data_IF_058451630023
#
_entry.id   IF_058451630023
#
_cell.length_a   1.000
_cell.length_b   1.000
_cell.length_c   1.000
_cell.angle_alpha   90.00
_cell.angle_beta   90.00
_cell.angle_gamma   90.00
#
_symmetry.space_group_name_H-M   'P 1'
#
loop_
_entity.id
_entity.type
_entity.pdbx_description
1 polymer ?
#
# COMPACT_ATOMS: atom_id res chain seq x y z
N UNK A 1 1.15 16.56 -3.59
CA UNK A 1 -0.20 15.41 -3.41
C UNK A 1 1.15 13.97 -4.44
N UNK A 2 0.79 12.75 -3.46
CA UNK A 2 1.90 12.00 -3.61
C UNK A 2 1.60 11.22 -4.89
N UNK A 3 0.46 10.98 -5.47
CA UNK A 3 -0.14 10.50 -7.03
C UNK A 3 0.47 11.26 -7.50
N UNK A 4 0.87 12.68 -8.16
CA UNK A 4 1.63 13.00 -8.21
C UNK A 4 3.39 12.47 -8.92
N UNK A 5 3.72 11.94 -8.08
CA UNK A 5 4.72 10.94 -8.27
C UNK A 5 5.11 9.78 -8.69
N UNK A 6 3.86 9.11 -8.26
CA UNK A 6 3.25 7.26 -8.67
C UNK A 6 3.00 7.80 -10.32
N UNK A 7 2.63 8.78 -10.51
CA UNK A 7 2.12 8.91 -12.07
C UNK A 7 3.82 9.18 -12.78
N UNK A 8 4.09 10.17 -12.61
CA UNK A 8 5.36 10.56 -13.09
C UNK A 8 6.59 9.15 -13.32
N UNK A 9 6.33 8.36 -12.28
CA UNK A 9 7.02 7.06 -12.34
C UNK A 9 6.75 6.23 -13.45
N UNK A 10 5.20 6.41 -13.58
CA UNK A 10 4.16 5.36 -14.54
C UNK A 10 4.70 5.85 -15.69
N UNK A 11 4.73 7.29 -15.73
CA UNK A 11 4.67 7.60 -17.74
C UNK A 11 6.36 7.64 -17.71
N UNK A 12 7.39 7.56 -16.84
CA UNK A 12 8.86 8.06 -17.15
C UNK A 12 9.40 6.12 -17.77
N UNK A 13 8.15 5.15 -17.19
CA UNK A 13 8.56 3.81 -17.69
C UNK A 13 7.89 3.39 -18.55
N UNK A 14 6.97 3.98 -19.05
CA UNK A 14 6.16 3.71 -20.18
C UNK A 14 5.01 2.88 -19.87
N UNK A 15 4.06 3.10 -18.77
CA UNK A 15 2.99 2.27 -18.35
C UNK A 15 1.65 2.91 -18.90
N UNK A 16 1.24 2.16 -19.43
CA UNK A 16 -0.30 3.01 -20.09
C UNK A 16 -1.23 2.78 -18.61
N UNK A 17 -1.72 3.74 -17.75
CA UNK A 17 -2.64 4.40 -17.12
C UNK A 17 -3.81 4.95 -17.33
N UNK A 18 -4.76 5.17 -16.83
CA UNK A 18 -6.15 5.81 -16.52
C UNK A 18 -5.92 6.98 -15.57
N UNK A 19 -6.03 8.05 -15.03
CA UNK A 19 -6.23 8.73 -13.98
C UNK A 19 -7.66 8.62 -13.42
N UNK A 20 -8.28 7.66 -12.26
CA UNK A 20 -9.24 7.45 -11.83
C UNK A 20 -9.78 8.29 -10.99
N UNK A 21 -11.30 9.10 -11.04
CA UNK A 21 -11.43 10.67 -10.67
C UNK A 21 -12.29 9.27 -9.71
N UNK A 22 -12.68 10.40 -8.04
CA UNK A 22 -13.54 9.89 -7.26
C UNK A 22 -14.96 10.06 -7.81
N UNK A 23 -14.91 10.65 -8.53
CA UNK A 23 -16.85 10.62 -9.36
C UNK A 23 -16.88 9.68 -10.32
N UNK A 24 -15.69 8.38 -11.12
CA UNK A 24 -15.49 7.43 -11.79
C UNK A 24 -15.91 5.82 -10.64
N UNK A 25 -14.97 6.26 -9.42
CA UNK A 25 -15.22 5.48 -8.05
C UNK A 25 -16.44 4.74 -7.66
N UNK A 26 -17.45 6.41 -7.51
CA UNK A 26 -18.37 6.35 -7.12
C UNK A 26 -19.44 5.63 -8.27
N UNK A 27 -19.47 6.00 -9.68
CA UNK A 27 -20.05 5.26 -10.68
C UNK A 27 -19.84 3.99 -10.86
N UNK A 28 -18.78 2.93 -10.47
CA UNK A 28 -18.61 1.62 -10.01
C UNK A 28 -18.06 1.31 -11.91
N UNK A 29 -18.92 0.26 -12.09
CA UNK A 29 -18.43 -0.64 -13.05
C UNK A 29 -16.54 -0.89 -13.21
N UNK A 30 -15.85 -0.96 -12.59
CA UNK A 30 -13.88 -0.89 -12.16
C UNK A 30 -13.51 -2.23 -12.87
N UNK A 31 -14.25 -3.51 -12.44
CA UNK A 31 -13.54 -4.57 -12.98
C UNK A 31 -13.82 -4.72 -14.32
N UNK A 32 -14.20 -3.99 -15.15
CA UNK A 32 -14.82 -3.91 -16.61
C UNK A 32 -13.42 -3.20 -17.03
N UNK A 33 -12.81 -2.16 -16.72
CA UNK A 33 -12.03 -1.10 -16.99
C UNK A 33 -10.60 -0.97 -16.83
N UNK A 34 -10.77 -1.72 -15.42
CA UNK A 34 -9.36 -2.19 -14.44
C UNK A 34 -9.12 -3.40 -14.41
N UNK A 35 -8.02 -4.03 -14.67
CA UNK A 35 -6.77 -5.24 -13.78
C UNK A 35 -7.05 -4.54 -12.41
N UNK A 36 -5.93 -3.37 -12.77
CA UNK A 36 -5.73 -2.94 -11.19
C UNK A 36 -6.08 -1.37 -11.19
N UNK A 37 -5.96 -1.27 -9.61
CA UNK A 37 -6.41 0.26 -8.94
C UNK A 37 -5.11 0.43 -7.98
N UNK A 38 -4.14 1.37 -8.23
CA UNK A 38 -3.17 2.16 -7.46
C UNK A 38 -3.83 3.31 -6.78
N UNK A 39 -4.15 2.76 -5.30
CA UNK A 39 -4.54 4.01 -4.26
C UNK A 39 -3.07 4.53 -3.81
N UNK A 40 -2.26 6.43 -4.16
CA UNK A 40 -1.10 6.46 -3.48
C UNK A 40 -1.61 7.40 -2.11
N UNK A 41 -0.19 7.47 -1.44
CA UNK A 41 -0.22 7.97 -0.09
C UNK A 41 -1.24 9.33 0.38
N UNK A 42 -2.37 7.97 0.61
CA UNK A 42 -3.43 9.41 1.63
C UNK A 42 -4.03 8.24 2.42
N UNK A 43 -4.19 8.83 3.09
CA UNK A 43 -4.59 7.97 4.41
C UNK A 43 -6.51 7.74 4.26
N UNK A 44 -7.07 6.52 5.11
CA UNK A 44 -8.54 6.34 4.56
C UNK A 44 -9.85 7.46 5.11
N UNK A 45 -9.32 8.19 5.33
CA UNK A 45 -10.60 9.31 5.59
C UNK A 45 -10.23 10.62 4.67
N UNK A 46 -9.17 10.91 4.12
CA UNK A 46 -8.64 11.33 3.26
C UNK A 46 -9.23 11.13 2.00
N UNK A 47 -8.98 9.73 1.68
CA UNK A 47 -9.46 9.09 0.31
C UNK A 47 -11.16 9.06 0.38
N UNK A 48 -11.81 8.40 1.30
CA UNK A 48 -13.48 8.70 1.73
C UNK A 48 -14.00 10.25 1.63
N UNK A 49 -13.62 10.70 2.03
CA UNK A 49 -13.87 12.35 2.51
C UNK A 49 -13.52 13.58 1.18
N UNK A 50 -12.14 13.58 0.85
CA UNK A 50 -11.29 14.01 0.54
C UNK A 50 -10.98 15.81 1.27
N UNK A 51 -10.94 16.34 0.17
CA UNK A 51 -11.07 17.79 0.75
C UNK A 51 -12.66 18.85 0.64
N UNK A 52 -12.63 19.45 1.78
CA UNK A 52 -13.82 19.89 1.95
C UNK A 52 -14.00 20.92 1.50
N UNK A 53 -15.84 21.22 1.12
CA UNK A 53 -16.10 22.53 0.18
C UNK A 53 -15.53 23.33 0.17
N UNK A 54 -15.61 24.06 -0.69
CA UNK A 54 -14.66 25.80 -0.33
C UNK A 54 -12.99 25.83 0.07
N UNK A 55 -12.51 24.98 -0.21
CA UNK A 55 -11.20 25.03 0.30
C UNK A 55 -10.38 24.90 -0.73
N UNK A 56 -10.90 24.13 -2.19
CA UNK A 56 -10.55 23.98 -3.46
C UNK A 56 -10.96 24.35 -4.32
N UNK A 57 -10.62 24.17 -5.77
CA UNK A 57 -12.36 24.59 -6.88
C UNK A 57 -13.07 23.04 -6.48
N UNK A 58 -14.24 23.01 -7.16
CA UNK A 58 -15.21 21.78 -7.10
C UNK A 58 -14.78 20.80 -7.37
N UNK A 59 -13.78 20.97 -8.42
CA UNK A 59 -13.31 19.38 -8.98
C UNK A 59 -12.49 18.59 -8.36
N UNK A 60 -11.98 19.04 -7.71
CA UNK A 60 -10.99 18.71 -6.60
C UNK A 60 -11.70 18.31 -4.84
N UNK A 61 -12.45 18.44 -5.08
CA UNK A 61 -13.42 18.10 -3.54
C UNK A 61 -14.37 17.24 -3.00
N UNK A 62 -14.19 16.83 -2.13
CA UNK A 62 -14.89 15.58 -1.81
C UNK A 62 -14.11 14.14 -1.84
N UNK A 63 -14.56 13.02 -1.33
CA UNK A 63 -14.36 12.40 -1.48
C UNK A 63 -15.34 11.23 -2.51
N UNK A 64 -14.46 9.55 -2.35
CA UNK A 64 -15.19 8.52 -2.72
C UNK A 64 -16.07 7.87 -2.21
N UNK A 65 -16.57 8.72 -0.35
CA UNK A 65 -17.53 8.17 0.09
C UNK A 65 -18.02 6.66 0.45
N UNK A 66 -19.14 6.73 0.93
CA UNK A 66 -19.13 4.82 1.80
C UNK A 66 -19.51 3.93 -0.05
N UNK A 67 -20.27 4.38 -0.94
CA UNK A 67 -20.70 4.26 -2.59
C UNK A 67 -19.66 3.62 -2.99
N UNK A 68 -18.13 4.72 -3.50
CA UNK A 68 -17.17 4.23 -4.13
C UNK A 68 -16.29 3.15 -3.25
N UNK A 69 -15.87 3.34 -1.50
CA UNK A 69 -15.47 2.03 -0.95
C UNK A 69 -16.47 0.69 -0.96
N UNK A 70 -18.09 0.92 -1.67
CA UNK A 70 -18.44 -0.29 -1.53
C UNK A 70 -17.61 -0.99 -3.07
N UNK A 71 -17.78 0.06 -3.82
CA UNK A 71 -17.71 -0.02 -5.13
C UNK A 71 -15.91 -0.52 -5.94
N UNK A 72 -15.04 -0.09 -4.90
CA UNK A 72 -13.38 -0.39 -4.44
C UNK A 72 -13.71 -2.07 -4.04
N UNK A 73 -14.25 -2.27 -3.20
CA UNK A 73 -14.55 -3.83 -2.60
C UNK A 73 -15.32 -4.74 -3.82
N UNK A 74 -16.06 -4.84 -4.30
CA UNK A 74 -16.77 -5.27 -5.13
C UNK A 74 -15.59 -5.45 -6.63
N UNK A 75 -14.72 -4.75 -6.83
CA UNK A 75 -14.05 -4.24 -7.34
C UNK A 75 -12.98 -5.62 -7.31
N UNK A 76 -12.32 -5.46 -6.10
CA UNK A 76 -11.66 -6.70 -5.59
C UNK A 76 -11.85 -8.29 -5.65
N UNK A 77 -13.38 -8.10 -4.94
CA UNK A 77 -14.33 -9.22 -4.93
C UNK A 77 -14.57 -10.26 -6.05
N UNK A 78 -14.68 -9.34 -6.73
CA UNK A 78 -14.85 -9.52 -8.64
C UNK A 78 -13.43 -9.91 -9.42
N UNK A 79 -11.98 -9.87 -8.98
CA UNK A 79 -10.76 -10.43 -9.68
C UNK A 79 -10.34 -9.39 -9.86
N UNK A 80 -10.09 -8.05 -9.57
CA UNK A 80 -9.31 -7.24 -9.43
C UNK A 80 -8.52 -6.60 -8.56
N UNK A 81 -7.33 -5.91 -8.70
CA UNK A 81 -5.99 -6.38 -7.66
C UNK A 81 -6.34 -4.58 -7.25
N UNK A 82 -6.19 -4.86 -5.65
CA UNK A 82 -5.92 -3.15 -5.13
C UNK A 82 -4.62 -2.89 -4.71
N UNK A 83 -3.70 -1.91 -5.12
CA UNK A 83 -2.42 -1.51 -4.62
C UNK A 83 -2.64 -0.47 -3.39
N UNK A 84 -2.55 -0.65 -2.51
CA UNK A 84 -2.12 0.52 -1.80
C UNK A 84 -1.18 0.83 -1.40
N UNK A 85 -0.69 2.43 -1.10
CA UNK A 85 0.82 2.63 -0.82
C UNK A 85 0.48 3.72 0.30
N UNK A 86 1.39 2.95 1.30
CA UNK A 86 1.81 3.78 2.69
C UNK A 86 0.39 3.72 3.34
N UNK A 87 -0.17 4.94 3.66
CA UNK A 87 -0.89 5.13 4.21
C UNK A 87 -2.63 4.82 3.83
N UNK A 88 -2.75 4.49 2.27
CA UNK A 88 -3.71 4.24 1.73
C UNK A 88 -4.02 2.58 2.31
N UNK A 89 -3.70 1.80 2.99
CA UNK A 89 -3.35 0.46 3.55
C UNK A 89 -4.37 0.73 4.58
N UNK A 90 -4.75 1.36 5.10
CA UNK A 90 -5.25 1.81 6.46
C UNK A 90 -7.14 1.77 5.83
N UNK A 91 -7.44 2.01 4.43
CA UNK A 91 -8.60 1.96 3.46
C UNK A 91 -9.44 0.56 3.78
N UNK A 92 -8.75 -0.63 3.31
CA UNK A 92 -9.02 -1.65 3.12
C UNK A 92 -8.54 -2.91 4.43
N UNK A 93 -7.25 -1.94 5.24
CA UNK A 93 -7.71 -2.63 6.49
C UNK A 93 -8.89 -2.38 7.75
N UNK A 94 -8.82 -1.10 7.37
CA UNK A 94 -10.56 -0.43 8.24
C UNK A 94 -11.69 -1.39 7.51
N UNK A 95 -11.64 -1.36 6.47
CA UNK A 95 -13.36 -1.53 5.56
C UNK A 95 -13.57 -2.92 4.83
N UNK A 96 -12.28 -3.72 4.46
CA UNK A 96 -12.20 -4.82 3.88
C UNK A 96 -12.41 -6.30 4.74
N UNK A 97 -12.12 -5.83 6.20
CA UNK A 97 -12.03 -6.98 6.97
C UNK A 97 -10.88 -7.72 7.21
N UNK A 98 -9.50 -7.04 6.40
CA UNK A 98 -8.57 -7.04 7.07
C UNK A 98 -7.82 -7.70 8.25
N UNK A 99 -8.15 -6.70 9.09
CA UNK A 99 -7.66 -6.52 10.52
C UNK A 99 -8.35 -7.93 11.46
N UNK A 100 -9.53 -8.15 10.96
CA UNK A 100 -10.01 -9.56 11.49
C UNK A 100 -9.66 -10.71 10.93
N UNK A 101 -9.19 -10.83 9.67
CA UNK A 101 -7.96 -11.56 9.28
C UNK A 101 -6.46 -11.54 10.12
N UNK A 102 -6.27 -10.50 11.18
CA UNK A 102 -5.08 -10.34 11.66
C UNK A 102 -3.98 -9.74 10.93
N UNK A 103 -4.58 -9.54 10.07
CA UNK A 103 -3.46 -8.34 9.51
C UNK A 103 -3.51 -6.71 10.32
N UNK A 104 -2.71 -6.36 11.15
CA UNK A 104 -2.93 -4.93 12.43
C UNK A 104 -1.71 -4.25 11.89
N UNK A 105 -2.07 -3.10 12.00
CA UNK A 105 -0.38 -2.12 11.90
C UNK A 105 -0.30 -2.17 13.56
N UNK A 106 1.44 -2.84 13.68
CA UNK A 106 1.67 -2.49 14.45
C UNK A 106 2.35 -1.61 15.40
N UNK A 107 2.92 -0.08 14.38
CA UNK A 107 3.43 0.90 14.82
C UNK A 107 2.09 1.95 14.86
N UNK A 108 0.58 1.89 14.50
CA UNK A 108 0.24 2.41 14.91
C UNK A 108 0.07 3.05 16.11
N UNK A 109 -0.12 4.89 16.31
CA UNK A 109 0.32 5.58 17.29
C UNK A 109 -0.93 5.34 18.31
N UNK A 110 -1.50 4.40 18.76
CA UNK A 110 -2.23 4.07 19.79
C UNK A 110 -1.56 4.51 21.18
N UNK A 111 -2.31 4.94 22.01
CA UNK A 111 -1.66 5.57 23.67
C UNK A 111 -1.45 4.88 24.16
N UNK A 112 -1.12 3.51 24.28
CA UNK A 112 -1.18 2.88 24.94
C UNK A 112 0.26 3.02 25.84
N UNK A 113 0.12 3.31 27.43
CA UNK A 113 1.18 3.41 28.16
C UNK A 113 2.19 2.82 28.15
N UNK A 114 2.31 1.41 27.88
CA UNK A 114 3.49 0.37 28.05
C UNK A 114 3.82 -0.05 26.58
N UNK A 115 3.80 0.54 25.64
CA UNK A 115 4.62 0.08 24.27
C UNK A 115 5.88 1.29 24.36
N UNK A 116 6.79 0.88 23.89
CA UNK A 116 7.62 1.30 23.34
C UNK A 116 7.45 2.13 21.93
N UNK A 117 7.99 3.77 22.29
CA UNK A 117 7.38 4.62 21.57
C UNK A 117 7.64 4.44 19.93
N UNK A 118 7.24 4.56 19.03
CA UNK A 118 7.85 4.11 17.60
C UNK A 118 7.76 5.44 17.35
N UNK A 119 8.94 5.85 16.41
CA UNK A 119 8.94 6.82 15.54
C UNK A 119 10.53 6.88 14.61
N UNK A 120 9.52 6.88 13.15
CA UNK A 120 10.90 7.11 12.26
C UNK A 120 10.07 7.79 11.07
N UNK A 121 10.64 9.63 10.84
CA UNK A 121 10.26 10.29 10.24
C UNK A 121 10.61 10.39 9.10
N UNK A 122 11.77 9.32 8.46
CA UNK A 122 12.11 9.30 6.79
C UNK A 122 13.75 8.53 7.33
N UNK A 123 13.97 7.14 6.77
CA UNK A 123 15.14 6.21 7.06
C UNK A 123 15.05 5.61 6.36
N UNK A 124 15.97 4.74 5.88
CA UNK A 124 16.21 3.47 4.83
C UNK A 124 16.35 2.57 5.90
N UNK A 125 15.56 1.64 5.49
CA UNK A 125 15.65 0.33 6.11
C UNK A 125 16.15 -0.83 5.49
N UNK A 126 16.69 -1.62 6.17
CA UNK A 126 16.85 -3.08 5.64
C UNK A 126 15.14 -4.26 5.32
N UNK A 127 14.91 -4.58 4.33
CA UNK A 127 13.96 -5.57 4.38
C UNK A 127 14.78 -6.70 3.70
N UNK A 128 13.80 -7.99 3.71
CA UNK A 128 14.25 -9.07 3.22
C UNK A 128 13.50 -9.35 2.74
N UNK A 129 13.16 -9.94 0.67
CA UNK A 129 12.26 -9.80 0.12
C UNK A 129 12.25 -11.63 0.24
N UNK A 130 10.97 -11.96 -0.38
CA UNK A 130 10.50 -13.32 -0.76
C UNK A 130 10.44 -13.35 -2.57
N UNK A 131 11.78 -13.68 -3.07
CA UNK A 131 12.35 -13.69 -4.24
C UNK A 131 11.27 -14.80 -5.46
N UNK A 132 10.72 -15.89 -4.48
CA UNK A 132 9.60 -16.94 -5.11
C UNK A 132 8.41 -15.94 -4.96
N UNK A 133 7.97 -14.89 -4.57
CA UNK A 133 6.80 -14.66 -4.60
C UNK A 133 6.60 -13.74 -6.19
N UNK A 134 5.63 -13.28 -7.09
CA UNK A 134 5.74 -12.77 -8.23
C UNK A 134 5.98 -11.07 -8.13
N UNK A 135 5.77 -10.49 -6.74
CA UNK A 135 5.87 -9.33 -6.71
C UNK A 135 7.60 -9.14 -6.41
N UNK A 136 8.36 -10.17 -5.76
CA UNK A 136 9.70 -10.11 -5.51
C UNK A 136 10.73 -10.90 -6.32
N UNK A 137 9.83 -11.37 -7.58
CA UNK A 137 10.67 -11.68 -8.35
C UNK A 137 11.94 -10.76 -9.03
N UNK A 138 13.11 -11.09 -9.25
CA UNK A 138 14.45 -10.65 -10.07
C UNK A 138 14.39 -9.36 -8.92
N UNK A 139 14.67 -9.12 -7.82
CA UNK A 139 15.04 -8.62 -6.94
C UNK A 139 16.24 -9.48 -6.07
N UNK A 140 17.28 -8.48 -5.36
CA UNK A 140 17.90 -9.28 -4.46
C UNK A 140 17.43 -9.22 -3.10
N UNK A 141 17.77 -10.76 -2.56
CA UNK A 141 16.84 -11.25 -0.84
C UNK A 141 16.72 -10.35 0.54
N UNK A 142 17.71 -9.00 0.32
CA UNK A 142 17.67 -7.98 1.17
C UNK A 142 17.99 -6.79 0.47
N UNK A 143 17.34 -5.97 0.54
CA UNK A 143 17.64 -4.56 -0.08
C UNK A 143 17.24 -3.53 0.96
N UNK A 144 17.45 -2.13 1.08
CA UNK A 144 16.49 -0.97 1.59
C UNK A 144 15.26 -1.09 0.91
N UNK A 145 14.55 -0.34 1.89
CA UNK A 145 13.38 0.80 1.23
C UNK A 145 13.14 2.19 2.30
N UNK A 146 12.71 2.98 1.28
CA UNK A 146 12.64 3.69 2.71
C UNK A 146 11.36 4.27 3.25
N UNK A 147 11.51 4.13 4.55
CA UNK A 147 10.40 4.28 5.29
C UNK A 147 9.68 5.81 5.70
N UNK A 148 8.57 5.81 5.49
CA UNK A 148 7.90 7.39 6.11
C UNK A 148 6.62 7.29 6.28
N UNK A 149 6.48 7.21 7.97
CA UNK A 149 5.21 7.57 8.25
C UNK A 149 4.30 5.96 7.74
N UNK A 150 4.99 5.06 7.50
CA UNK A 150 4.41 4.26 6.81
C UNK A 150 3.27 2.74 7.98
N UNK A 151 2.68 2.29 7.90
CA UNK A 151 2.30 1.36 8.71
C UNK A 151 3.14 -0.17 8.71
N UNK A 152 3.66 -0.87 9.65
CA UNK A 152 4.09 -2.33 9.56
C UNK A 152 3.14 -3.45 10.27
N UNK A 153 3.08 -3.96 9.22
CA UNK A 153 1.81 -5.23 9.70
C UNK A 153 2.48 -6.88 10.67
N UNK A 154 1.86 -7.11 11.74
CA UNK A 154 2.18 -7.91 12.43
C UNK A 154 2.68 -9.34 11.99
N UNK A 155 2.11 -9.68 10.75
CA UNK A 155 2.54 -10.86 10.05
C UNK A 155 1.39 -10.88 9.27
N UNK A 156 1.63 -11.95 8.72
CA UNK A 156 0.39 -12.70 7.21
C UNK A 156 -0.48 -13.70 8.19
N UNK A 157 -2.11 -14.29 7.63
CA UNK A 157 -2.65 -15.42 8.12
C UNK A 157 -3.29 -15.37 7.29
N UNK A 158 -3.86 -16.49 6.96
CA UNK A 158 -4.79 -17.28 6.15
C UNK A 158 -4.01 -17.21 5.04
N UNK A 159 -5.06 -17.00 3.87
CA UNK A 159 -4.28 -16.72 2.06
C UNK A 159 -3.87 -15.50 2.00
N UNK A 160 -2.90 -15.36 3.11
CA UNK A 160 -1.77 -13.74 3.39
C UNK A 160 -0.49 -13.85 3.11
N UNK A 161 0.23 -13.64 2.28
CA UNK A 161 1.65 -14.08 1.56
C UNK A 161 2.57 -12.68 2.00
N UNK A 162 3.46 -12.97 2.87
CA UNK A 162 4.74 -11.46 3.10
C UNK A 162 5.91 -11.60 1.63
N UNK A 163 5.61 -10.45 1.52
CA UNK A 163 6.67 -9.98 0.34
C UNK A 163 7.80 -9.40 0.42
N UNK A 164 8.02 -9.01 1.24
CA UNK A 164 8.75 -8.10 2.36
C UNK A 164 8.37 -8.11 3.87
N UNK A 165 9.89 -8.62 4.30
CA UNK A 165 9.60 -8.44 5.85
C UNK A 165 10.72 -7.81 6.54
N UNK A 166 10.96 -7.11 7.52
CA UNK A 166 11.71 -7.06 8.52
C UNK A 166 12.81 -7.79 8.97
N UNK A 167 14.33 -7.87 8.98
CA UNK A 167 15.33 -8.79 9.90
C UNK A 167 15.10 -9.00 11.18
N UNK A 168 15.36 -9.74 12.11
CA UNK A 168 15.25 -9.83 13.27
C UNK A 168 15.97 -8.91 14.76
N UNK A 169 17.19 -8.45 13.30
CA UNK A 169 17.49 -7.46 14.19
C UNK A 169 17.66 -6.02 13.81
N UNK A 170 18.27 -4.57 14.46
CA UNK A 170 17.66 -3.56 13.92
C UNK A 170 17.92 -3.02 12.35
N UNK A 171 16.67 -3.05 11.49
CA UNK A 171 16.95 -3.07 10.11
C UNK A 171 17.03 -1.54 9.63
N UNK A 172 18.17 -0.56 10.74
CA UNK A 172 18.11 0.98 10.51
C UNK A 172 19.16 0.80 9.18
N UNK A 173 19.26 1.21 8.42
CA UNK A 173 20.10 1.55 7.72
C UNK A 173 21.26 2.91 7.65
N UNK A 174 20.18 3.85 7.70
CA UNK A 174 20.63 5.49 7.60
C UNK A 174 19.36 6.06 7.95
N UNK A 175 19.83 7.04 8.73
CA UNK A 175 18.46 7.81 9.20
C UNK A 175 17.79 8.19 10.92
N UNK A 176 16.79 7.85 11.36
CA UNK A 176 16.66 7.39 12.63
C UNK A 176 15.30 6.51 13.19
N UNK A 177 15.76 6.02 13.77
CA UNK A 177 14.73 4.56 14.27
C UNK A 177 14.64 4.65 15.32
N UNK A 178 13.55 4.92 16.21
CA UNK A 178 13.27 4.69 18.09
C UNK A 178 12.05 3.07 18.12
N UNK A 179 12.04 2.37 18.56
CA UNK A 179 11.34 1.22 18.44
C UNK A 179 11.31 0.32 17.79
N UNK A 180 12.37 0.01 17.46
CA UNK A 180 13.04 -0.56 16.52
C UNK A 180 12.58 -2.48 16.41
N UNK A 181 12.67 -2.75 17.82
CA UNK A 181 11.54 -4.13 18.17
C UNK A 181 10.61 -4.36 17.90
N UNK A 182 9.66 -3.50 17.70
CA UNK A 182 8.23 -3.29 17.34
C UNK A 182 8.01 -3.92 15.87
N UNK A 183 9.23 -3.51 14.90
CA UNK A 183 8.91 -4.05 13.91
C UNK A 183 10.44 -4.91 12.83
N UNK A 184 10.81 -5.94 14.08
CA UNK A 184 11.67 -6.73 13.91
C UNK A 184 10.68 -8.04 13.19
N UNK A 185 10.99 -8.66 12.49
CA UNK A 185 10.39 -9.71 11.59
C UNK A 185 9.09 -9.63 11.27
N UNK A 186 8.53 -8.35 11.19
CA UNK A 186 7.24 -7.69 10.74
C UNK A 186 6.96 -8.01 9.25
N UNK A 187 6.19 -7.17 9.24
CA UNK A 187 5.92 -7.54 7.33
C UNK A 187 6.23 -6.03 7.23
N UNK A 188 6.52 -6.13 5.78
CA UNK A 188 6.60 -4.38 5.07
C UNK A 188 6.26 -4.39 3.98
N UNK A 189 5.89 -5.31 2.78
CA UNK A 189 5.09 -5.88 2.08
C UNK A 189 4.59 -7.18 2.22
N UNK A 190 3.29 -6.95 1.61
CA UNK A 190 2.20 -8.14 1.89
C UNK A 190 0.91 -7.93 0.83
N UNK A 191 0.48 -9.39 0.04
CA UNK A 191 -0.46 -9.60 -0.48
C UNK A 191 -1.44 -10.50 0.57
N UNK A 192 -2.74 -10.34 0.12
CA UNK A 192 -4.18 -10.78 0.69
C UNK A 192 -4.90 -10.91 -0.49
N UNK A 193 -6.01 -12.19 0.02
CA UNK A 193 -7.07 -12.55 -1.14
C UNK A 193 -7.97 -11.94 -0.30
N UNK A 194 -9.13 -11.34 -1.65
CA UNK A 194 -10.62 -10.78 -0.84
C UNK A 194 -11.27 -11.43 -2.14
N UNK A 195 -12.08 -11.95 -1.90
CA UNK A 195 -13.45 -12.65 -2.83
C UNK A 195 -12.10 -13.13 -3.68
N UNK A 196 -12.39 -13.06 -5.25
CA UNK A 196 -11.92 -13.76 -6.57
C UNK A 196 -10.19 -12.91 -6.51
N UNK A 197 -10.35 -11.48 -6.42
CA UNK A 197 -9.27 -10.38 -6.71
C UNK A 197 -8.03 -10.60 -5.29
N UNK A 198 -7.51 -9.36 -4.76
CA UNK A 198 -6.16 -10.08 -4.29
C UNK A 198 -5.78 -8.25 -3.82
N UNK A 199 -5.51 -7.96 -2.56
CA UNK A 199 -4.93 -6.42 -2.01
C UNK A 199 -3.43 -6.73 -1.77
N UNK A 200 -2.83 -5.79 -2.40
CA UNK A 200 -1.46 -5.75 -2.32
C UNK A 200 -1.00 -4.53 -0.85
N UNK A 201 -0.76 -4.32 -0.37
CA UNK A 201 -0.26 -3.41 1.08
C UNK A 201 1.48 -3.23 0.99
N UNK A 202 1.41 -1.86 0.75
CA UNK A 202 2.77 -1.54 0.96
C UNK A 202 2.88 -0.82 1.67
N UNK A 203 3.16 -1.18 3.25
CA UNK A 203 4.20 -0.26 4.25
C UNK A 203 4.71 1.08 4.05
N UNK A 204 5.06 0.80 2.85
CA UNK A 204 6.23 2.22 2.48
C UNK A 204 5.87 2.53 1.01
N UNK A 205 6.11 3.86 0.39
CA UNK A 205 6.37 4.57 -0.71
C UNK A 205 7.09 3.63 -1.86
N UNK A 206 6.89 2.96 -2.35
CA UNK A 206 7.64 1.73 -3.42
C UNK A 206 8.06 3.39 -4.49
N UNK A 207 7.45 4.26 -4.55
CA UNK A 207 8.22 5.28 -5.82
C UNK A 207 8.62 6.74 -4.97
N UNK A 208 8.79 6.73 -3.94
CA UNK A 208 8.90 7.99 -3.42
C UNK A 208 9.76 8.74 -3.60
N UNK A 209 8.95 10.20 -3.83
CA UNK A 209 9.47 11.56 -4.81
C UNK A 209 10.35 11.17 -6.18
N UNK A 210 10.16 10.07 -6.76
CA UNK A 210 10.78 9.00 -8.20
C UNK A 210 12.28 8.80 -7.96
N UNK A 211 12.68 9.15 -5.98
CA UNK A 211 14.12 8.77 -6.16
C UNK A 211 14.43 7.50 -6.13
N UNK A 212 13.39 6.37 -5.85
CA UNK A 212 13.96 5.59 -4.51
C UNK A 212 13.91 4.28 -5.75
N UNK A 213 14.34 3.65 -6.79
CA UNK A 213 14.84 3.26 -8.18
C UNK A 213 14.74 1.79 -7.83
N UNK A 214 15.59 1.42 -6.60
CA UNK A 214 15.24 0.04 -6.38
C UNK A 214 14.20 -0.59 -6.16
N UNK A 215 13.41 0.06 -5.18
CA UNK A 215 11.77 -0.35 -4.88
C UNK A 215 10.96 -0.43 -5.81
N UNK A 216 11.41 0.53 -7.21
CA UNK A 216 10.33 1.03 -8.24
C UNK A 216 9.66 -0.79 -8.71
N UNK A 217 10.73 -1.62 -8.82
CA UNK A 217 10.32 -2.94 -9.54
C UNK A 217 9.30 -3.88 -8.72
N UNK A 218 9.39 -3.79 -6.89
CA UNK A 218 8.38 -4.11 -6.46
C UNK A 218 7.01 -3.19 -6.60
N UNK A 219 6.72 -2.19 -7.46
CA UNK A 219 5.64 -1.59 -7.69
C UNK A 219 5.56 -2.39 -8.82
N UNK A 220 6.28 -2.56 -10.23
CA UNK A 220 6.12 -2.94 -11.43
C UNK A 220 5.79 -3.97 -11.59
N UNK A 221 6.21 -5.00 -10.87
CA UNK A 221 6.02 -6.45 -10.47
C UNK A 221 5.19 -6.17 -9.82
N UNK A 222 3.64 -5.76 -8.80
CA UNK A 222 2.78 -6.15 -8.57
C UNK A 222 1.42 -5.56 -9.74
N UNK A 223 1.69 -4.65 -10.58
CA UNK A 223 1.04 -3.81 -11.39
C UNK A 223 1.51 -5.10 -12.30
N UNK A 224 2.40 -5.76 -12.93
CA UNK A 224 2.37 -6.97 -14.34
C UNK A 224 1.35 -7.90 -13.59
N UNK A 225 2.01 -8.32 -12.31
CA UNK A 225 1.33 -9.68 -11.07
C UNK A 225 -0.49 -9.51 -10.99
N UNK A 226 -1.10 -8.25 -11.51
CA UNK A 226 -1.83 -8.19 -11.31
C UNK A 226 -3.13 -8.00 -12.82
N UNK A 227 -1.95 -8.31 -13.69
CA UNK A 227 -2.56 -8.72 -15.26
C UNK A 227 -2.75 -10.46 -15.57
N UNK A 228 -1.76 -10.68 -15.11
CA UNK A 228 -1.57 -12.79 -14.53
C UNK A 228 -3.11 -13.28 -14.30
N UNK A 229 -3.72 -13.61 -15.01
CA UNK A 229 -5.55 -14.79 -14.73
C UNK A 229 -4.76 -15.49 -13.84
N UNK A 230 -5.12 -15.77 -12.58
CA UNK A 230 -5.33 -17.12 -12.20
C UNK A 230 -5.73 -18.10 -13.06
N UNK A 231 -5.06 -19.14 -13.44
CA UNK A 231 -5.37 -20.45 -14.13
C UNK A 231 -6.32 -21.30 -13.11
#
# INVERSE_FOLDING_TARGET
MDEGWTRWVLDTHGFNYNNLTNAEIRAGDLATRYDAIILPDLGASGILNGHAAGKLPPEYTGGIGTEGLANLRTFVENGGTLICLNRATELPLKYFGLSEKGIVNVVEKNNQPNEDAFFCPGSLLRVRINTRHPIGHGLDSEMAIFFKSGPVFDGVRGDSEAVATYPEFNPLMSGWLEGEKRIRQKVALLETLLGNGRVILFGFKPQHRGQSYGTFKLLFNAIYYSSVSQE
#
